data_IF_591873453552
#
_entry.id   IF_591873453552
#
_cell.length_a   1.000
_cell.length_b   1.000
_cell.length_c   1.000
_cell.angle_alpha   90.00
_cell.angle_beta   90.00
_cell.angle_gamma   90.00
#
_symmetry.space_group_name_H-M   'P 1'
#
loop_
_entity.id
_entity.type
_entity.pdbx_description
1 polymer ?
#
# COMPACT_ATOMS: atom_id res chain seq x y z
N UNK A 1 -28.02 -39.62 3.07
CA UNK A 1 -28.19 -38.21 2.88
C UNK A 1 -27.44 -36.91 3.87
N UNK A 2 -26.37 -36.38 3.14
CA UNK A 2 -25.77 -35.80 3.86
C UNK A 2 -26.35 -34.62 4.39
N UNK A 3 -25.98 -34.17 5.95
CA UNK A 3 -26.07 -32.70 6.50
C UNK A 3 -25.87 -31.98 6.00
N UNK A 4 -26.50 -30.77 5.32
CA UNK A 4 -26.04 -29.73 4.81
C UNK A 4 -25.53 -28.70 6.15
N UNK A 5 -24.24 -28.13 6.42
CA UNK A 5 -24.04 -27.18 7.44
C UNK A 5 -24.74 -25.94 7.43
N UNK A 6 -25.53 -25.68 8.05
CA UNK A 6 -26.19 -24.19 7.70
C UNK A 6 -25.59 -23.34 8.89
N UNK A 7 -24.93 -22.36 8.07
CA UNK A 7 -24.53 -21.22 9.21
C UNK A 7 -25.62 -19.99 8.52
N UNK A 8 -25.73 -19.33 9.93
CA UNK A 8 -26.38 -18.19 10.49
C UNK A 8 -26.15 -17.05 10.76
N UNK A 9 -25.68 -16.12 9.38
CA UNK A 9 -25.18 -14.84 9.37
C UNK A 9 -26.09 -13.57 10.03
N UNK A 10 -25.27 -13.04 11.00
CA UNK A 10 -25.79 -11.99 11.63
C UNK A 10 -25.02 -10.73 11.37
N UNK A 11 -26.26 -9.66 10.70
CA UNK A 11 -25.59 -8.08 10.10
C UNK A 11 -26.37 -6.86 11.06
N UNK A 12 -25.25 -6.16 11.59
CA UNK A 12 -26.01 -4.82 12.52
C UNK A 12 -25.51 -3.90 11.34
N UNK A 13 -26.55 -2.91 11.12
CA UNK A 13 -26.74 -2.02 10.56
C UNK A 13 -27.34 -0.82 11.33
N UNK A 14 -26.81 0.75 11.03
CA UNK A 14 -27.68 2.02 11.65
C UNK A 14 -28.01 2.74 10.66
N UNK A 15 -29.51 3.08 10.93
CA UNK A 15 -30.53 3.73 9.81
C UNK A 15 -29.61 4.78 9.52
N UNK A 16 -29.45 5.56 10.02
CA UNK A 16 -28.06 6.76 9.77
C UNK A 16 -27.68 6.76 8.70
N UNK A 17 -26.82 5.71 8.72
CA UNK A 17 -25.43 5.38 7.38
C UNK A 17 -25.84 4.33 6.75
N UNK A 18 -26.46 3.10 6.94
CA UNK A 18 -27.06 1.91 5.72
C UNK A 18 -28.71 2.16 5.63
N UNK A 19 -28.97 3.52 5.16
CA UNK A 19 -30.44 3.68 5.20
C UNK A 19 -30.82 3.10 3.70
N UNK A 20 -29.85 3.16 2.49
CA UNK A 20 -30.04 2.53 0.92
C UNK A 20 -29.71 0.92 1.42
N UNK A 21 -28.65 0.54 2.18
CA UNK A 21 -28.89 -1.20 2.06
C UNK A 21 -29.37 -1.29 3.25
N UNK A 22 -30.67 -1.16 4.20
CA UNK A 22 -32.25 -1.51 4.55
C UNK A 22 -32.80 -1.48 3.95
N UNK A 23 -32.90 -0.26 2.64
CA UNK A 23 -34.25 -0.41 1.74
C UNK A 23 -33.95 -1.13 0.73
N UNK A 24 -32.63 -1.61 0.40
CA UNK A 24 -32.58 -2.78 -0.31
C UNK A 24 -32.93 -4.39 0.08
N UNK A 25 -32.08 -4.17 1.40
CA UNK A 25 -32.31 -5.58 1.92
C UNK A 25 -33.79 -6.07 2.16
N UNK A 26 -34.84 -4.67 2.62
CA UNK A 26 -36.00 -4.81 2.48
C UNK A 26 -36.88 -4.71 1.43
N UNK A 27 -36.38 -4.27 -0.28
CA UNK A 27 -37.11 -5.07 -1.14
C UNK A 27 -36.46 -6.76 -1.55
N UNK A 28 -35.65 -7.38 -0.89
CA UNK A 28 -35.83 -8.16 -1.63
C UNK A 28 -37.04 -9.31 -0.46
N UNK A 29 -37.40 -10.26 -1.34
CA UNK A 29 -38.57 -11.27 -0.36
C UNK A 29 -38.22 -12.06 0.59
N UNK A 30 -39.17 -12.31 1.57
CA UNK A 30 -38.26 -12.98 2.65
C UNK A 30 -37.95 -14.37 2.05
N UNK A 31 -38.50 -15.23 1.60
CA UNK A 31 -37.99 -16.69 1.02
C UNK A 31 -36.42 -16.16 0.11
N UNK A 32 -36.27 -15.19 -0.44
CA UNK A 32 -35.16 -14.67 -1.75
C UNK A 32 -33.61 -14.82 -0.84
N UNK A 33 -33.61 -14.47 0.93
CA UNK A 33 -32.92 -13.32 1.42
C UNK A 33 -31.75 -14.74 2.15
N UNK A 34 -30.78 -14.28 1.49
CA UNK A 34 -29.73 -15.82 1.73
C UNK A 34 -28.41 -15.03 2.51
N UNK A 35 -27.35 -16.45 3.69
CA UNK A 35 -27.17 -16.10 4.53
C UNK A 35 -25.57 -15.30 3.47
N UNK A 36 -25.18 -15.96 2.25
CA UNK A 36 -24.55 -14.94 0.79
C UNK A 36 -24.47 -13.27 1.30
N UNK A 37 -26.34 -13.36 0.68
CA UNK A 37 -26.42 -11.54 0.58
C UNK A 37 -25.67 -11.18 2.22
N UNK A 38 -26.06 -11.46 2.95
CA UNK A 38 -25.74 -11.36 4.25
C UNK A 38 -24.74 -10.81 4.37
N UNK A 39 -23.17 -11.77 4.16
CA UNK A 39 -22.30 -11.82 4.26
C UNK A 39 -21.42 -11.11 3.53
N UNK A 40 -21.97 -10.93 2.01
CA UNK A 40 -21.72 -9.08 1.12
C UNK A 40 -21.73 -8.25 1.81
N UNK A 41 -23.54 -8.42 2.46
CA UNK A 41 -23.63 -7.06 3.45
C UNK A 41 -22.68 -6.88 4.49
N UNK A 42 -22.02 -7.49 5.13
CA UNK A 42 -21.19 -7.78 6.23
C UNK A 42 -19.90 -7.10 5.39
N UNK A 43 -19.43 -8.06 4.62
CA UNK A 43 -18.07 -7.59 4.02
C UNK A 43 -18.10 -6.08 3.55
N UNK A 44 -19.36 -5.58 2.86
CA UNK A 44 -19.55 -3.91 2.28
C UNK A 44 -19.49 -3.41 3.36
N UNK A 45 -19.63 -3.40 4.27
CA UNK A 45 -19.96 -2.55 5.48
C UNK A 45 -18.51 -2.76 6.64
N UNK A 46 -17.86 -3.87 6.53
CA UNK A 46 -16.31 -4.23 6.77
C UNK A 46 -15.83 -3.44 6.28
N UNK A 47 -15.59 -3.48 4.70
CA UNK A 47 -14.61 -2.82 4.13
C UNK A 47 -14.99 -0.86 3.72
N UNK A 48 -15.98 -0.56 3.96
CA UNK A 48 -16.21 1.20 4.29
C UNK A 48 -16.39 2.14 5.29
N UNK A 49 -16.18 0.54 6.06
CA UNK A 49 -16.07 0.99 7.83
C UNK A 49 -14.46 0.98 8.32
N UNK A 50 -13.68 0.55 7.39
CA UNK A 50 -12.56 -0.22 8.20
C UNK A 50 -12.39 -1.02 9.08
N UNK A 51 -12.71 -2.35 9.12
CA UNK A 51 -13.38 -3.42 9.71
C UNK A 51 -14.02 -2.91 10.91
N UNK A 52 -14.94 -4.38 10.76
CA UNK A 52 -15.86 -4.61 12.05
C UNK A 52 -14.59 -4.49 13.39
N UNK A 53 -14.27 -3.90 13.51
CA UNK A 53 -13.70 -3.53 15.13
C UNK A 53 -14.43 -4.34 16.08
N UNK A 54 -14.30 -5.63 16.40
CA UNK A 54 -15.59 -6.12 17.44
C UNK A 54 -15.10 -4.68 18.34
N UNK A 55 -16.11 -3.90 18.97
CA UNK A 55 -16.03 -3.34 20.21
C UNK A 55 -15.82 -4.36 21.19
N UNK A 56 -14.37 -4.50 21.49
CA UNK A 56 -13.52 -5.02 22.63
C UNK A 56 -13.99 -4.29 24.17
N UNK A 57 -14.67 -4.85 25.20
CA UNK A 57 -15.17 -3.96 25.85
C UNK A 57 -14.07 -2.77 26.27
N UNK A 58 -14.71 -1.66 26.79
CA UNK A 58 -13.80 -0.80 27.05
C UNK A 58 -12.85 -1.08 28.09
N UNK A 59 -12.93 -2.08 28.85
CA UNK A 59 -11.83 -2.49 30.07
C UNK A 59 -10.93 -4.34 29.22
N UNK A 60 -11.00 -4.06 28.47
CA UNK A 60 -10.05 -5.23 27.71
C UNK A 60 -8.95 -4.24 27.19
N UNK A 61 -7.57 -4.34 27.41
CA UNK A 61 -6.59 -3.71 26.81
C UNK A 61 -6.41 -4.03 25.72
N UNK A 62 -6.50 -3.44 24.47
CA UNK A 62 -5.99 -3.39 23.33
C UNK A 62 -4.66 -4.03 22.68
N UNK A 63 -4.53 -5.08 22.07
CA UNK A 63 -3.33 -6.18 22.12
C UNK A 63 -2.05 -5.01 21.96
N UNK A 64 -1.14 -4.34 22.85
CA UNK A 64 -0.24 -3.57 23.03
C UNK A 64 0.66 -4.44 21.78
N UNK A 65 0.67 -4.73 20.80
CA UNK A 65 2.26 -5.30 20.09
C UNK A 65 3.54 -4.40 20.74
N UNK A 66 4.40 -4.60 21.32
CA UNK A 66 5.64 -3.79 21.42
C UNK A 66 6.56 -4.12 20.47
N UNK A 67 6.68 -4.75 19.73
CA UNK A 67 7.19 -5.05 18.39
C UNK A 67 6.94 -4.26 17.17
N UNK A 68 5.68 -3.92 16.66
CA UNK A 68 4.71 -2.93 15.80
C UNK A 68 5.16 -1.55 16.43
N UNK A 69 5.15 -1.42 17.75
CA UNK A 69 5.33 0.21 18.16
C UNK A 69 6.85 0.07 18.37
N UNK A 70 7.84 -0.86 18.36
CA UNK A 70 9.08 -0.36 18.39
C UNK A 70 9.72 -0.09 16.98
N UNK A 71 9.00 -1.26 15.93
CA UNK A 71 9.10 -0.72 14.56
C UNK A 71 8.82 0.18 13.79
N UNK A 72 7.64 0.78 14.41
CA UNK A 72 7.65 2.60 13.91
C UNK A 72 7.94 3.51 14.33
N UNK A 73 8.45 3.07 15.92
CA UNK A 73 9.53 3.97 16.25
C UNK A 73 10.75 4.20 15.52
N UNK A 74 11.22 3.28 15.00
CA UNK A 74 12.83 2.59 14.15
C UNK A 74 12.76 3.72 13.29
N UNK A 75 11.31 3.24 12.30
CA UNK A 75 10.94 3.59 10.91
C UNK A 75 10.91 5.35 10.99
N UNK A 76 10.34 5.80 12.15
CA UNK A 76 10.36 7.42 12.23
C UNK A 76 11.48 7.81 12.57
N UNK A 77 12.27 7.19 13.13
CA UNK A 77 13.75 7.84 13.67
C UNK A 77 14.75 7.49 11.93
N UNK A 78 14.36 6.71 11.40
CA UNK A 78 15.07 6.71 9.88
C UNK A 78 14.89 7.21 9.09
N UNK A 79 13.10 7.75 8.56
CA UNK A 79 12.65 9.07 8.08
C UNK A 79 13.43 10.26 8.42
N UNK A 80 13.50 10.17 10.11
CA UNK A 80 14.03 11.59 10.45
C UNK A 80 15.41 11.86 9.87
N UNK A 81 16.29 10.86 10.08
CA UNK A 81 17.78 10.46 9.78
C UNK A 81 18.00 11.40 8.24
N UNK A 82 17.05 10.70 7.45
CA UNK A 82 17.25 10.34 6.00
C UNK A 82 16.61 11.85 5.33
N UNK A 83 15.83 12.65 5.81
CA UNK A 83 15.19 14.52 5.72
C UNK A 83 16.39 14.57 6.10
N UNK A 84 16.73 14.70 7.61
CA UNK A 84 18.02 15.49 7.87
C UNK A 84 19.54 15.66 6.73
N UNK A 85 19.30 14.45 6.04
CA UNK A 85 20.67 14.34 5.01
C UNK A 85 20.15 15.06 3.50
N UNK A 86 19.11 15.13 3.20
CA UNK A 86 18.90 15.64 2.30
C UNK A 86 19.20 17.20 1.65
N UNK A 87 19.33 17.93 2.43
CA UNK A 87 20.06 19.08 2.13
C UNK A 87 21.54 18.80 1.55
N UNK A 88 22.30 18.32 2.48
CA UNK A 88 23.48 18.07 2.01
C UNK A 88 23.95 17.21 0.61
N UNK A 89 22.77 16.37 0.60
CA UNK A 89 22.96 15.47 -0.89
C UNK A 89 22.29 16.28 -1.85
N UNK A 90 21.84 17.31 -2.07
CA UNK A 90 21.23 18.52 -2.89
C UNK A 90 22.22 19.40 -3.25
N UNK A 91 22.92 19.86 -1.94
CA UNK A 91 24.19 20.67 -2.20
C UNK A 91 25.33 19.64 -3.09
N UNK A 92 25.68 18.54 -2.93
CA UNK A 92 26.42 17.72 -3.98
C UNK A 92 25.88 17.37 -4.79
N UNK A 93 25.07 17.20 -5.51
CA UNK A 93 24.43 17.09 -6.89
C UNK A 93 24.26 18.80 -7.61
N UNK A 94 23.96 19.89 -6.71
CA UNK A 94 23.83 21.01 -7.16
C UNK A 94 25.73 21.26 -7.89
N UNK A 95 26.61 21.06 -7.06
CA UNK A 95 28.09 21.54 -7.09
C UNK A 95 28.97 20.40 -8.26
N UNK A 96 27.82 19.25 -8.10
CA UNK A 96 28.28 18.31 -9.40
C UNK A 96 28.12 18.46 -10.58
N UNK A 97 26.67 19.04 -10.83
CA UNK A 97 26.10 19.50 -11.99
C UNK A 97 27.45 20.42 -12.56
N UNK A 98 26.91 21.38 -11.36
CA UNK A 98 27.99 22.94 -11.64
C UNK A 98 29.14 22.72 -12.24
N UNK A 99 29.99 21.92 -11.42
CA UNK A 99 31.40 21.75 -12.06
C UNK A 99 31.63 20.67 -13.50
N UNK A 100 30.34 19.81 -13.65
CA UNK A 100 30.56 18.67 -14.88
C UNK A 100 29.83 19.74 -16.07
N UNK A 101 28.80 20.90 -15.61
CA UNK A 101 28.12 21.49 -16.77
C UNK A 101 28.61 23.14 -17.36
N UNK A 102 29.91 22.99 -17.12
CA UNK A 102 30.36 23.97 -18.07
C UNK A 102 31.25 23.52 -19.26
N UNK A 103 30.34 24.16 -20.28
CA UNK A 103 30.70 23.50 -21.75
C UNK A 103 30.17 22.63 -22.44
N UNK A 104 28.67 23.56 -23.10
CA UNK A 104 28.35 23.18 -24.06
C UNK A 104 26.98 23.94 -24.67
N UNK A 105 27.59 25.24 -24.94
CA UNK A 105 26.96 26.35 -25.82
C UNK A 105 27.91 26.98 -27.22
N UNK A 106 28.06 25.75 -28.22
CA UNK A 106 28.73 26.13 -29.64
C UNK A 106 27.79 25.83 -30.58
N UNK A 107 26.48 27.01 -31.19
CA UNK A 107 26.16 26.75 -32.33
C UNK A 107 26.97 26.95 -33.80
N UNK A 108 27.13 25.16 -34.27
CA UNK A 108 27.79 25.21 -35.85
C UNK A 108 27.31 23.25 -36.42
N UNK A 109 26.30 23.19 -36.55
CA UNK A 109 26.69 21.77 -38.09
C UNK A 109 27.41 22.68 -39.06
N UNK A 110 28.39 21.46 -39.54
CA UNK A 110 27.84 20.41 -40.21
C UNK A 110 28.66 19.10 -40.23
N UNK A 111 28.44 17.47 -40.68
CA UNK A 111 29.36 16.34 -41.03
C UNK A 111 30.28 15.87 -39.74
N UNK A 112 30.26 14.37 -39.26
CA UNK A 112 30.51 13.63 -38.94
C UNK A 112 30.62 12.64 -37.93
N UNK A 113 29.54 11.82 -38.28
CA UNK A 113 29.39 10.75 -36.98
C UNK A 113 30.35 10.18 -36.19
N UNK A 114 29.51 10.47 -34.80
CA UNK A 114 30.18 9.67 -33.13
C UNK A 114 29.13 9.46 -32.58
N UNK A 115 29.12 8.18 -32.59
CA UNK A 115 28.44 7.34 -31.35
C UNK A 115 28.91 6.99 -30.26
N UNK A 116 28.59 7.03 -28.84
CA UNK A 116 29.29 6.40 -27.90
C UNK A 116 29.31 7.61 -26.50
N UNK A 117 28.72 6.65 -25.76
CA UNK A 117 28.75 5.39 -25.00
C UNK A 117 27.68 5.54 -24.11
N UNK A 118 26.81 4.98 -23.64
CA UNK A 118 26.06 4.19 -23.12
C UNK A 118 26.94 3.48 -21.90
N UNK A 119 26.23 3.90 -20.39
CA UNK A 119 27.00 3.43 -18.93
C UNK A 119 26.16 2.47 -19.14
N UNK A 120 26.83 0.66 -19.48
CA UNK A 120 26.34 -0.68 -19.48
C UNK A 120 25.61 -1.03 -18.28
N UNK A 121 24.47 -0.88 -18.07
CA UNK A 121 23.67 -1.65 -17.06
C UNK A 121 24.14 -3.37 -16.51
N UNK A 122 25.51 -3.55 -15.74
CA UNK A 122 25.88 -5.14 -16.08
C UNK A 122 24.93 -5.80 -15.69
N UNK A 123 25.00 -6.62 -16.51
CA UNK A 123 24.00 -7.62 -16.52
C UNK A 123 23.84 -8.73 -15.24
N UNK A 124 24.81 -8.25 -14.61
CA UNK A 124 25.33 -9.19 -13.35
C UNK A 124 24.27 -8.50 -12.25
N UNK A 125 24.47 -7.20 -12.04
CA UNK A 125 23.31 -6.37 -11.05
C UNK A 125 21.98 -6.36 -11.16
N UNK A 126 21.61 -6.93 -12.69
CA UNK A 126 20.37 -7.59 -12.89
C UNK A 126 19.65 -8.81 -12.53
N UNK A 127 20.60 -9.35 -12.60
CA UNK A 127 20.24 -11.10 -11.98
C UNK A 127 20.42 -11.25 -10.62
N UNK A 128 21.16 -10.23 -9.82
CA UNK A 128 21.21 -9.64 -8.43
C UNK A 128 20.23 -9.58 -7.38
N UNK A 129 19.26 -8.60 -8.78
CA UNK A 129 18.08 -8.04 -8.20
C UNK A 129 17.00 -9.00 -8.46
N UNK A 130 16.77 -9.54 -9.64
CA UNK A 130 15.69 -11.23 -9.72
C UNK A 130 16.17 -11.77 -8.67
N UNK A 131 17.45 -12.20 -8.69
CA UNK A 131 16.87 -13.07 -6.95
C UNK A 131 16.97 -13.07 -5.91
N UNK A 132 16.92 -11.40 -5.78
CA UNK A 132 16.35 -10.94 -3.97
C UNK A 132 14.91 -10.99 -4.21
N UNK A 133 14.34 -10.69 -5.46
CA UNK A 133 12.96 -10.87 -5.29
C UNK A 133 12.47 -11.99 -5.83
N UNK A 134 13.05 -12.92 -6.22
CA UNK A 134 12.47 -14.56 -6.10
C UNK A 134 12.57 -15.27 -4.71
N UNK A 135 13.05 -14.47 -3.67
CA UNK A 135 13.59 -15.01 -2.68
C UNK A 135 12.67 -14.37 -1.62
N UNK A 136 11.88 -13.17 -1.51
CA UNK A 136 10.68 -12.70 -1.18
C UNK A 136 9.86 -13.50 -1.21
N UNK A 137 9.20 -14.15 -0.14
CA UNK A 137 8.04 -14.71 -0.14
C UNK A 137 7.30 -14.09 0.90
N UNK A 138 5.79 -13.54 0.51
CA UNK A 138 4.80 -13.17 1.90
C UNK A 138 4.31 -14.22 1.78
#
# INVERSE_FOLDING_TARGET
MAKQKRATATVKMTYSEDADLIAWWNSIPRGSRNAVMKDMMRDYIEHNRGGYRPIMPRNVPQPFDPGRFTQVCDDAAWIRTALMDLPGYVERVIQHVAANGGVQSNSRSPNGNGVLQAEDFSSEDAMRRENRMKKAKW
#
